data_IF_218251599469
#
_entry.id   IF_218251599469
#
_cell.length_a   1.000
_cell.length_b   1.000
_cell.length_c   1.000
_cell.angle_alpha   90.00
_cell.angle_beta   90.00
_cell.angle_gamma   90.00
#
_symmetry.space_group_name_H-M   'P 1'
#
loop_
_entity.id
_entity.type
_entity.pdbx_description
1 polymer ?
#
# COMPACT_ATOMS: atom_id res chain seq x y z
N UNK A 1 5.12 0.39 16.30
CA UNK A 1 4.08 1.13 16.45
C UNK A 1 3.49 2.16 14.55
N UNK A 2 3.31 2.20 14.29
CA UNK A 2 2.91 2.24 12.67
C UNK A 2 2.73 3.78 12.70
N UNK A 3 3.65 5.00 11.96
CA UNK A 3 3.51 6.01 11.69
C UNK A 3 2.49 6.41 10.92
N UNK A 4 1.21 5.60 10.30
CA UNK A 4 -0.03 5.69 9.48
C UNK A 4 -1.12 6.29 10.78
N UNK A 5 -0.63 5.99 12.39
CA UNK A 5 -1.40 6.43 12.96
C UNK A 5 -1.38 7.96 13.25
N UNK A 6 -0.49 8.36 13.17
CA UNK A 6 -0.26 9.85 13.31
C UNK A 6 -0.65 11.08 12.38
N UNK A 7 -1.41 10.51 10.68
CA UNK A 7 -1.98 11.09 10.31
C UNK A 7 -3.30 11.74 11.08
N UNK A 8 -3.96 10.91 11.48
CA UNK A 8 -5.41 11.46 11.84
C UNK A 8 -5.82 12.42 13.00
N UNK A 9 -4.75 12.85 13.81
CA UNK A 9 -5.02 13.49 15.10
C UNK A 9 -4.85 14.91 14.75
N UNK A 10 -5.78 16.01 14.60
CA UNK A 10 -5.50 17.25 14.24
C UNK A 10 -4.33 17.51 15.60
N UNK A 11 -4.03 17.01 16.25
CA UNK A 11 -3.27 17.43 17.91
C UNK A 11 -1.42 16.83 16.98
N UNK A 12 -1.52 16.02 15.93
CA UNK A 12 -0.23 15.28 15.43
C UNK A 12 1.26 16.18 15.45
N UNK A 13 0.86 18.14 15.22
CA UNK A 13 2.19 18.70 14.95
C UNK A 13 2.77 19.02 16.61
N UNK A 14 1.70 19.00 17.25
CA UNK A 14 2.11 19.30 18.45
C UNK A 14 3.13 18.16 18.86
N UNK A 15 2.00 17.09 18.97
CA UNK A 15 2.41 15.63 19.89
C UNK A 15 3.90 15.11 18.85
N UNK A 16 4.17 15.54 17.80
CA UNK A 16 5.82 15.10 16.88
C UNK A 16 6.76 16.48 17.64
N UNK A 17 6.22 17.56 17.81
CA UNK A 17 7.23 18.59 18.41
C UNK A 17 7.64 18.43 19.52
N UNK A 18 6.50 17.68 20.31
CA UNK A 18 7.36 17.26 22.11
C UNK A 18 7.94 16.30 22.32
N UNK A 19 7.49 14.80 20.86
CA UNK A 19 8.57 14.15 21.11
C UNK A 19 9.97 13.96 20.31
N UNK A 20 10.30 15.17 19.30
CA UNK A 20 11.43 15.60 19.09
C UNK A 20 12.45 16.43 20.13
N UNK A 21 11.81 16.90 21.31
CA UNK A 21 11.98 17.69 21.95
C UNK A 21 13.04 16.87 23.38
N UNK A 22 11.95 15.93 23.28
CA UNK A 22 12.75 14.69 24.32
C UNK A 22 13.62 14.09 23.72
N UNK A 23 13.95 14.02 22.64
CA UNK A 23 14.88 12.93 22.01
C UNK A 23 15.62 12.98 20.70
N UNK A 24 15.59 13.98 20.86
CA UNK A 24 16.92 15.01 19.90
C UNK A 24 16.55 14.62 18.30
N UNK A 25 15.51 13.89 18.01
CA UNK A 25 15.13 13.01 16.71
C UNK A 25 14.25 14.06 16.01
N UNK A 26 14.71 14.80 14.50
CA UNK A 26 13.71 15.36 13.71
C UNK A 26 12.93 14.41 12.82
N UNK A 27 11.53 14.56 13.45
CA UNK A 27 10.64 13.62 12.91
C UNK A 27 10.00 15.04 11.41
N UNK A 28 10.01 14.29 10.67
CA UNK A 28 8.95 14.95 9.71
C UNK A 28 7.80 14.01 9.03
N UNK A 29 6.80 14.69 8.72
CA UNK A 29 5.47 14.06 8.40
C UNK A 29 5.96 14.14 6.58
N UNK A 30 5.95 13.31 5.65
CA UNK A 30 5.77 13.38 3.91
C UNK A 30 4.74 13.35 3.53
N UNK A 31 4.45 13.51 2.45
CA UNK A 31 2.89 13.92 1.59
C UNK A 31 3.38 12.51 1.03
N UNK A 32 1.97 11.71 1.41
CA UNK A 32 1.34 10.55 0.49
C UNK A 32 2.14 10.39 -0.87
N UNK A 33 1.98 11.62 -1.49
CA UNK A 33 2.87 11.46 -2.90
C UNK A 33 4.47 11.19 -2.84
N UNK A 34 4.85 11.62 -1.89
CA UNK A 34 6.64 11.19 -1.63
C UNK A 34 6.73 10.39 -1.27
N UNK A 35 5.98 9.72 -0.44
CA UNK A 35 6.25 8.13 0.43
C UNK A 35 5.81 7.08 -0.67
N UNK A 36 5.13 7.42 -1.95
CA UNK A 36 4.88 6.72 -2.83
C UNK A 36 5.76 6.89 -3.83
N UNK A 37 6.47 7.88 -4.07
CA UNK A 37 7.43 7.81 -4.49
C UNK A 37 8.83 7.17 -4.34
N UNK A 38 8.64 7.27 -3.01
CA UNK A 38 10.24 7.17 -2.32
C UNK A 38 9.68 5.13 -2.44
N UNK A 39 8.70 4.28 -2.96
CA UNK A 39 9.00 3.06 -2.86
C UNK A 39 8.45 2.63 -4.37
N UNK A 40 7.82 3.33 -4.73
CA UNK A 40 8.30 3.42 -6.30
C UNK A 40 9.78 3.42 -6.99
N UNK A 41 10.60 4.33 -6.59
CA UNK A 41 12.03 4.44 -7.28
C UNK A 41 12.57 2.81 -6.42
N UNK A 42 12.53 2.19 -5.26
CA UNK A 42 13.09 1.11 -5.13
C UNK A 42 12.33 -0.31 -5.57
N UNK A 43 11.39 -0.35 -6.66
CA UNK A 43 10.36 -1.31 -6.77
C UNK A 43 10.98 -0.73 -8.75
N UNK A 44 10.98 -0.34 -8.81
CA UNK A 44 11.80 0.31 -10.25
C UNK A 44 13.02 -0.56 -10.33
N UNK A 45 13.60 -0.54 -9.12
CA UNK A 45 15.42 -1.24 -9.35
C UNK A 45 15.33 -2.37 -8.93
N UNK A 46 14.23 -2.72 -8.31
CA UNK A 46 14.27 -4.40 -7.82
C UNK A 46 13.30 -4.60 -9.29
N UNK A 47 12.87 -4.58 -9.97
CA UNK A 47 11.94 -4.95 -11.60
C UNK A 47 13.41 -4.77 -12.47
N UNK A 48 13.28 -5.52 -13.09
CA UNK A 48 14.40 -5.80 -14.43
C UNK A 48 13.71 -4.87 -15.71
N UNK A 49 12.89 -4.30 -15.46
CA UNK A 49 11.84 -3.24 -15.91
C UNK A 49 11.79 -1.72 -15.22
N UNK A 50 11.88 -1.35 -14.90
CA UNK A 50 11.55 0.26 -13.97
C UNK A 50 10.37 0.68 -15.22
N UNK A 51 10.13 0.35 -16.40
CA UNK A 51 9.28 0.97 -17.38
C UNK A 51 7.71 0.16 -17.27
N UNK A 52 6.67 0.72 -17.53
CA UNK A 52 5.61 0.31 -17.32
C UNK A 52 4.49 1.15 -16.47
N UNK A 53 3.54 0.15 -16.38
CA UNK A 53 2.15 1.47 -15.72
C UNK A 53 1.37 0.08 -14.77
N UNK A 54 2.04 1.71 -13.45
CA UNK A 54 1.48 0.70 -11.81
C UNK A 54 0.55 1.37 -11.17
N UNK A 55 -0.48 0.91 -10.17
CA UNK A 55 -1.03 1.28 -9.26
C UNK A 55 -0.70 0.77 -8.16
N UNK A 56 0.19 1.63 -7.40
CA UNK A 56 0.54 1.08 -6.03
C UNK A 56 -0.99 1.87 -5.28
N UNK A 57 -0.90 0.96 -4.57
CA UNK A 57 -2.08 1.05 -3.54
C UNK A 57 -1.89 0.41 -1.78
N UNK A 58 -2.57 1.72 -0.90
CA UNK A 58 -2.39 1.19 0.25
C UNK A 58 -3.65 1.38 1.30
N UNK A 59 -4.24 0.30 1.62
CA UNK A 59 -5.47 0.46 2.15
C UNK A 59 -5.33 0.37 3.81
N UNK A 60 -5.68 1.55 4.89
CA UNK A 60 -5.67 1.62 5.60
C UNK A 60 -6.90 1.68 6.35
N UNK A 61 -6.87 1.76 7.53
CA UNK A 61 -8.16 1.86 8.58
C UNK A 61 -9.46 2.95 8.08
N UNK A 62 -9.07 3.95 7.77
CA UNK A 62 -10.07 5.00 7.35
C UNK A 62 -9.78 5.72 5.68
N UNK A 63 -8.28 5.22 4.89
CA UNK A 63 -8.92 5.43 3.51
C UNK A 63 -7.50 4.39 2.90
N UNK A 64 -7.65 4.48 1.47
CA UNK A 64 -7.27 4.09 0.55
C UNK A 64 -6.61 4.80 -0.15
N UNK A 65 -5.22 5.08 -0.42
CA UNK A 65 -4.20 5.66 -0.90
C UNK A 65 -3.84 4.57 -2.51
N UNK A 66 -4.07 5.48 -3.62
CA UNK A 66 -4.03 5.27 -5.05
C UNK A 66 -2.94 5.94 -5.42
N UNK A 67 -1.47 5.82 -5.41
CA UNK A 67 -0.81 6.39 -6.66
C UNK A 67 -0.15 6.18 -7.83
N UNK A 68 -0.60 6.28 -9.13
CA UNK A 68 -0.32 5.83 -10.49
C UNK A 68 0.87 6.51 -10.82
N UNK A 69 1.34 5.11 -11.62
CA UNK A 69 2.74 5.50 -12.03
C UNK A 69 3.09 5.12 -13.52
N UNK A 70 3.70 6.02 -14.21
CA UNK A 70 3.96 5.73 -15.97
C UNK A 70 5.24 6.22 -15.87
N UNK A 71 6.10 4.88 -16.36
CA UNK A 71 7.11 4.35 -16.52
C UNK A 71 8.04 5.12 -15.40
N UNK A 72 7.71 4.80 -14.17
CA UNK A 72 8.57 5.18 -12.98
C UNK A 72 8.34 6.53 -12.25
N UNK A 73 7.45 7.38 -13.22
CA UNK A 73 7.10 8.88 -12.83
C UNK A 73 5.69 9.00 -12.42
N UNK A 74 5.58 9.22 -10.97
CA UNK A 74 3.99 9.36 -10.73
C UNK A 74 3.35 10.50 -10.93
N UNK A 75 2.24 9.66 -12.00
CA UNK A 75 0.99 10.64 -12.72
C UNK A 75 0.01 11.33 -11.72
N UNK A 76 -0.35 10.51 -10.68
CA UNK A 76 -1.72 11.29 -10.19
C UNK A 76 -1.43 10.30 -8.54
N UNK A 77 -1.89 10.92 -7.82
CA UNK A 77 -2.03 10.31 -6.26
C UNK A 77 -3.49 10.91 -6.36
N UNK A 78 -3.99 10.11 -4.80
CA UNK A 78 -5.46 10.06 -4.34
C UNK A 78 -5.72 9.27 -3.47
N UNK A 79 -6.03 10.09 -2.26
CA UNK A 79 -6.63 9.59 -1.18
C UNK A 79 -8.47 9.59 -1.33
N UNK A 80 -8.60 8.15 -0.89
CA UNK A 80 -10.05 7.75 -0.90
C UNK A 80 -10.58 7.30 0.64
N UNK A 81 -12.08 7.86 0.95
CA UNK A 81 -12.59 7.84 2.63
C UNK A 81 -13.06 6.72 2.33
N UNK A 82 -12.06 5.35 1.57
CA UNK A 82 -12.92 4.04 1.39
C UNK A 82 -11.35 3.20 2.54
N UNK A 83 -11.74 2.84 4.04
CA UNK A 83 -10.78 1.86 4.86
C UNK A 83 -11.21 0.82 5.19
N UNK A 84 -10.62 0.21 5.49
CA UNK A 84 -11.14 -0.81 6.44
C UNK A 84 -12.36 -0.67 7.23
N UNK A 85 -11.56 -0.37 8.66
CA UNK A 85 -12.47 0.61 9.49
C UNK A 85 -13.85 1.37 9.05
N UNK A 86 -13.84 2.23 8.26
CA UNK A 86 -14.47 3.03 7.56
C UNK A 86 -15.79 1.99 7.29
N UNK A 87 -15.22 1.02 6.33
CA UNK A 87 -16.12 -0.22 5.79
C UNK A 87 -16.69 -1.17 6.88
N UNK A 88 -16.49 -1.06 8.10
CA UNK A 88 -17.01 -1.86 9.10
C UNK A 88 -18.32 -1.04 9.60
N UNK A 89 -17.58 0.45 9.56
CA UNK A 89 -18.79 1.17 10.46
C UNK A 89 -19.66 1.96 9.75
N UNK A 90 -20.07 1.12 8.24
CA UNK A 90 -20.48 1.34 7.38
C UNK A 90 -20.78 2.81 6.90
N UNK A 91 -19.93 3.57 6.98
CA UNK A 91 -19.32 5.01 6.62
C UNK A 91 -18.71 5.02 5.69
N UNK A 92 -18.77 4.16 4.68
CA UNK A 92 -18.49 4.72 2.77
C UNK A 92 -19.42 4.56 2.35
N UNK A 93 -19.55 5.98 1.38
CA UNK A 93 -20.87 6.24 0.74
C UNK A 93 -20.82 5.82 -0.72
N UNK A 94 -21.77 5.07 -1.64
CA UNK A 94 -21.63 4.80 -2.94
C UNK A 94 -21.26 5.83 -3.81
N UNK A 95 -20.86 7.05 -3.56
CA UNK A 95 -20.21 8.19 -4.36
C UNK A 95 -18.74 8.02 -4.51
N UNK A 96 -18.09 8.17 -2.91
CA UNK A 96 -16.93 7.64 -2.76
C UNK A 96 -16.11 6.31 -3.45
N UNK A 97 -17.02 5.24 -3.55
CA UNK A 97 -16.46 4.04 -3.70
C UNK A 97 -17.12 4.27 -5.78
N UNK A 98 -18.17 5.04 -6.36
CA UNK A 98 -18.12 5.21 -7.77
C UNK A 98 -17.30 6.22 -8.08
N UNK A 99 -16.71 7.22 -7.02
CA UNK A 99 -15.44 7.76 -7.41
C UNK A 99 -14.20 6.83 -7.67
N UNK A 100 -13.72 6.31 -7.21
CA UNK A 100 -12.75 5.60 -7.08
C UNK A 100 -12.74 4.62 -8.46
N UNK A 101 -13.34 3.93 -8.48
CA UNK A 101 -13.63 3.21 -10.00
C UNK A 101 -13.50 3.59 -10.87
N UNK A 102 -14.74 4.69 -10.97
CA UNK A 102 -14.39 5.39 -12.17
C UNK A 102 -13.03 6.58 -12.63
N UNK A 103 -12.11 6.86 -11.17
CA UNK A 103 -10.69 7.27 -11.66
C UNK A 103 -9.76 6.19 -12.07
N UNK A 104 -10.10 4.91 -11.59
CA UNK A 104 -9.30 3.06 -11.86
C UNK A 104 -9.65 3.16 -13.52
N UNK A 105 -10.69 2.77 -13.69
CA UNK A 105 -11.33 2.74 -14.90
C UNK A 105 -10.94 3.60 -15.97
N UNK A 106 -10.80 4.72 -15.69
CA UNK A 106 -10.42 5.53 -16.75
C UNK A 106 -8.61 5.49 -16.85
N UNK A 107 -7.85 5.15 -16.01
CA UNK A 107 -6.41 5.27 -16.05
C UNK A 107 -6.25 3.63 -16.49
N UNK A 108 -7.12 2.57 -16.38
CA UNK A 108 -6.80 1.06 -17.40
C UNK A 108 -7.15 1.22 -18.65
N UNK A 109 -7.70 2.64 -19.25
CA UNK A 109 -8.12 2.58 -20.14
C UNK A 109 -7.18 3.53 -21.25
N UNK A 110 -6.64 4.53 -20.22
CA UNK A 110 -5.61 5.20 -20.80
C UNK A 110 -3.98 4.78 -20.83
N UNK A 111 -3.88 3.93 -19.95
CA UNK A 111 -2.17 3.05 -19.55
C UNK A 111 -3.02 1.80 -19.45
N UNK A 112 -3.30 1.00 -20.51
CA UNK A 112 -3.63 -0.53 -20.75
C UNK A 112 -2.41 -1.55 -19.89
N UNK A 113 -2.48 -2.61 -19.48
CA UNK A 113 -1.32 -3.57 -18.92
C UNK A 113 -1.36 -2.62 -17.71
N UNK A 114 -1.95 -2.08 -16.91
CA UNK A 114 -1.58 -1.19 -15.44
C UNK A 114 -1.48 -2.48 -14.77
N UNK A 115 -0.12 -3.15 -13.61
CA UNK A 115 0.16 -4.04 -12.53
C UNK A 115 -0.31 -3.34 -11.58
N UNK A 116 -1.39 -4.14 -9.81
CA UNK A 116 -1.07 -3.18 -9.06
C UNK A 116 0.09 -3.84 -8.34
N UNK A 117 0.56 -3.14 -7.43
CA UNK A 117 1.71 -2.98 -6.12
C UNK A 117 0.70 -2.65 -4.55
N UNK A 118 0.59 -3.90 -4.15
CA UNK A 118 -0.37 -3.50 -3.14
C UNK A 118 0.87 -4.01 -1.87
N UNK A 119 0.61 -2.55 -1.24
CA UNK A 119 0.99 -2.16 0.05
C UNK A 119 0.55 -1.97 1.49
N UNK A 120 1.32 -2.11 2.53
CA UNK A 120 0.90 -2.09 4.01
C UNK A 120 0.50 -3.74 4.52
N UNK A 121 -0.23 -3.22 5.44
CA UNK A 121 0.01 -4.49 6.74
C UNK A 121 -1.36 -5.55 6.10
N UNK A 122 -1.97 -4.83 5.53
CA UNK A 122 -3.78 -5.72 5.08
C UNK A 122 -3.08 -6.73 3.87
N UNK A 123 -2.71 -6.16 2.86
CA UNK A 123 -2.36 -7.07 1.66
C UNK A 123 -1.30 -8.05 2.36
N UNK A 124 -0.54 -7.44 3.04
CA UNK A 124 0.47 -8.58 3.56
C UNK A 124 0.51 -9.76 4.00
N UNK A 125 -0.91 -9.76 4.96
CA UNK A 125 -1.43 -10.43 5.80
C UNK A 125 -2.73 -11.59 4.48
N UNK A 126 -3.06 -10.97 3.54
CA UNK A 126 -3.94 -11.10 2.62
C UNK A 126 -2.95 -12.17 1.63
N UNK A 127 -1.35 -11.97 1.50
CA UNK A 127 -0.37 -12.78 0.49
C UNK A 127 0.07 -13.91 1.37
N UNK A 128 -0.18 -13.59 2.69
CA UNK A 128 0.58 -14.80 3.91
C UNK A 128 -0.85 -16.18 3.68
N UNK A 129 -2.08 -15.26 3.50
CA UNK A 129 -2.98 -16.35 4.01
C UNK A 129 -2.93 -17.29 2.58
N UNK A 130 -3.14 -16.83 1.44
CA UNK A 130 -3.19 -16.99 0.22
C UNK A 130 -2.09 -18.38 0.04
N UNK A 131 -1.15 -18.77 0.67
CA UNK A 131 -0.07 -19.38 0.80
C UNK A 131 0.49 -19.78 -0.81
N UNK A 132 1.09 -18.79 -1.24
CA UNK A 132 1.54 -18.87 -2.73
C UNK A 132 2.51 -19.52 -2.76
N UNK A 133 2.42 -20.42 -2.98
CA UNK A 133 3.61 -21.48 -3.30
C UNK A 133 5.24 -20.82 -4.39
N UNK A 134 6.43 -21.36 -4.04
CA UNK A 134 7.41 -20.63 -4.47
C UNK A 134 7.58 -18.98 -4.27
N UNK A 135 8.97 -18.56 -4.64
CA UNK A 135 9.11 -17.21 -4.14
C UNK A 135 8.87 -16.11 -5.17
N UNK A 136 7.66 -16.38 -5.52
CA UNK A 136 6.35 -15.30 -6.04
C UNK A 136 5.54 -14.40 -5.51
N UNK A 137 5.82 -13.01 -5.72
CA UNK A 137 5.47 -12.42 -4.78
C UNK A 137 4.32 -11.96 -5.37
N UNK A 138 3.63 -12.34 -6.15
CA UNK A 138 2.36 -12.54 -7.36
C UNK A 138 1.30 -13.26 -6.06
N UNK A 139 0.07 -12.25 -5.81
CA UNK A 139 -1.12 -13.03 -5.35
C UNK A 139 -2.20 -12.56 -6.28
N UNK A 140 -2.34 -13.83 -6.66
CA UNK A 140 -3.41 -14.24 -7.97
C UNK A 140 -4.89 -13.25 -7.46
N UNK A 141 -5.53 -12.49 -8.73
CA UNK A 141 -6.56 -12.01 -8.10
C UNK A 141 -7.77 -13.57 -7.76
N UNK A 142 -7.69 -13.98 -8.70
CA UNK A 142 -8.53 -15.47 -8.49
C UNK A 142 -8.69 -16.14 -7.12
N UNK A 143 -7.43 -16.58 -6.78
CA UNK A 143 -6.59 -17.17 -5.45
C UNK A 143 -7.39 -16.01 -4.00
N UNK A 144 -7.03 -14.74 -4.37
CA UNK A 144 -7.70 -13.65 -3.44
C UNK A 144 -9.10 -13.72 -3.60
N UNK A 145 -10.23 -14.35 -4.48
CA UNK A 145 -11.52 -14.38 -4.57
C UNK A 145 -11.23 -15.65 -3.35
N UNK A 146 -10.87 -16.85 -3.94
CA UNK A 146 -11.46 -17.95 -3.11
C UNK A 146 -11.26 -17.32 -1.32
N UNK A 147 -9.79 -17.02 -1.02
CA UNK A 147 -9.73 -16.74 0.03
C UNK A 147 -10.53 -15.64 1.04
N UNK A 148 -11.10 -14.86 0.25
CA UNK A 148 -12.52 -14.28 0.28
C UNK A 148 -13.83 -14.61 0.67
N UNK A 149 -14.04 -15.26 -0.43
CA UNK A 149 -15.02 -17.11 -0.27
C UNK A 149 -15.17 -17.38 0.90
N UNK A 150 -14.20 -18.14 1.55
CA UNK A 150 -13.77 -18.67 2.82
C UNK A 150 -13.73 -18.17 4.13
N UNK A 151 -13.40 -16.99 4.12
CA UNK A 151 -13.34 -16.01 4.76
C UNK A 151 -14.55 -15.40 5.32
N UNK A 152 -15.22 -15.15 4.35
CA UNK A 152 -16.58 -14.19 4.78
C UNK A 152 -17.59 -14.37 5.05
N UNK A 153 -18.42 -15.77 5.01
CA UNK A 153 -19.13 -16.69 5.79
C UNK A 153 -18.51 -16.93 7.82
N UNK A 154 -17.43 -16.64 7.92
CA UNK A 154 -17.00 -16.79 9.19
C UNK A 154 -17.33 -16.01 10.37
N UNK A 155 -17.11 -16.55 11.50
CA UNK A 155 -17.82 -15.65 12.55
C UNK A 155 -16.08 -14.81 12.80
N UNK A 156 -15.78 -13.75 13.41
CA UNK A 156 -14.49 -13.54 13.99
C UNK A 156 -13.94 -14.37 14.75
N UNK A 157 -14.77 -15.02 15.53
CA UNK A 157 -14.00 -16.13 16.17
C UNK A 157 -13.33 -17.24 15.81
N UNK A 158 -13.90 -17.44 14.87
CA UNK A 158 -13.92 -18.52 13.42
C UNK A 158 -12.89 -17.96 12.35
N UNK A 159 -12.74 -17.12 12.16
CA UNK A 159 -11.59 -16.15 11.60
C UNK A 159 -10.05 -16.01 12.20
N UNK A 160 -10.17 -16.14 13.59
CA UNK A 160 -9.11 -16.18 15.11
C UNK A 160 -8.49 -17.49 14.66
N UNK A 161 -9.31 -18.63 15.22
CA UNK A 161 -9.24 -19.81 15.28
C UNK A 161 -8.56 -20.90 14.24
N UNK A 162 -9.40 -20.38 13.23
CA UNK A 162 -8.48 -21.54 11.75
C UNK A 162 -8.18 -20.72 10.95
N UNK A 163 -7.85 -19.20 10.81
CA UNK A 163 -6.99 -18.49 10.15
C UNK A 163 -5.49 -17.81 11.02
N UNK A 164 -5.34 -18.06 12.83
CA UNK A 164 -4.23 -17.53 13.42
C UNK A 164 -4.56 -16.37 13.28
N UNK A 165 -5.43 -15.59 13.17
CA UNK A 165 -5.52 -14.32 13.24
C UNK A 165 -5.75 -13.27 14.28
N UNK A 166 -4.98 -12.37 14.94
CA UNK A 166 -4.95 -11.85 15.70
C UNK A 166 -6.62 -10.99 15.94
N UNK A 167 -7.42 -10.83 17.05
CA UNK A 167 -8.46 -9.82 17.00
C UNK A 167 -8.52 -8.31 16.08
N UNK A 168 -7.47 -7.32 16.16
CA UNK A 168 -6.90 -6.53 15.43
C UNK A 168 -6.90 -6.51 13.77
N UNK A 169 -6.80 -8.21 13.22
CA UNK A 169 -6.67 -8.43 11.92
C UNK A 169 -7.95 -9.25 11.66
N UNK A 170 -8.58 -9.83 11.86
CA UNK A 170 -9.45 -10.91 11.95
C UNK A 170 -10.89 -9.91 11.61
N UNK A 171 -11.34 -8.94 11.79
CA UNK A 171 -12.51 -8.03 11.65
C UNK A 171 -12.16 -7.05 10.13
N UNK A 172 -10.75 -6.86 10.32
CA UNK A 172 -10.69 -5.60 9.05
C UNK A 172 -10.24 -6.30 8.31
N UNK A 173 -9.81 -7.97 7.70
CA UNK A 173 -9.40 -9.13 6.49
C UNK A 173 -10.27 -8.47 5.24
N UNK A 174 -11.71 -8.90 6.06
CA UNK A 174 -12.49 -8.71 5.11
C UNK A 174 -12.34 -7.80 4.36
N UNK A 175 -13.15 -6.31 4.98
CA UNK A 175 -12.81 -5.39 3.86
C UNK A 175 -11.61 -5.02 3.27
N UNK A 176 -10.99 -5.34 3.82
CA UNK A 176 -9.29 -4.99 3.18
C UNK A 176 -9.64 -6.13 2.05
N UNK A 177 -9.47 -7.64 1.86
CA UNK A 177 -9.78 -8.60 0.63
C UNK A 177 -11.29 -7.67 -0.65
N UNK A 178 -12.20 -6.84 0.34
CA UNK A 178 -12.94 -6.52 -0.80
C UNK A 178 -12.96 -5.13 -1.56
N UNK A 179 -11.38 -4.32 -0.54
CA UNK A 179 -11.20 -2.98 -1.39
C UNK A 179 -10.16 -3.58 -2.46
N UNK A 180 -8.78 -4.15 -2.13
CA UNK A 180 -8.47 -4.73 -2.88
C UNK A 180 -9.01 -5.63 -4.83
N UNK A 181 -10.23 -6.52 -4.13
CA UNK A 181 -10.55 -6.87 -5.38
C UNK A 181 -11.04 -5.78 -6.02
N UNK A 182 -11.94 -5.29 -5.22
CA UNK A 182 -12.50 -3.50 -6.17
C UNK A 182 -11.73 -3.17 -6.95
N UNK A 183 -10.55 -2.50 -6.45
CA UNK A 183 -9.18 -2.22 -7.12
C UNK A 183 -8.75 -3.01 -8.21
N UNK A 184 -8.62 -3.90 -8.26
CA UNK A 184 -8.35 -5.26 -9.19
C UNK A 184 -9.26 -5.59 -10.36
N UNK A 185 -10.59 -5.02 -10.10
CA UNK A 185 -11.74 -5.40 -11.07
C UNK A 185 -11.40 -4.15 -12.06
N UNK A 186 -11.46 -3.05 -11.15
CA UNK A 186 -11.30 -1.83 -11.73
C UNK A 186 -10.42 -1.29 -12.83
N UNK A 187 -9.12 -1.95 -12.36
CA UNK A 187 -8.22 -2.08 -13.26
C UNK A 187 -8.02 -3.04 -14.36
N UNK A 188 -8.79 -4.41 -14.11
CA UNK A 188 -8.86 -5.27 -15.07
C UNK A 188 -7.41 -6.07 -14.66
N UNK A 189 -7.05 -5.88 -13.46
CA UNK A 189 -5.82 -6.56 -13.55
C UNK A 189 -5.88 -8.38 -12.52
N UNK A 190 -5.00 -9.08 -12.90
CA UNK A 190 -5.33 -10.73 -12.98
C UNK A 190 -4.83 -11.45 -11.84
N UNK A 191 -3.56 -10.25 -11.50
CA UNK A 191 -2.64 -10.51 -10.44
C UNK A 191 -2.18 -8.75 -9.22
N UNK A 192 -1.78 -9.33 -8.05
CA UNK A 192 -1.58 -8.11 -7.53
C UNK A 192 0.07 -8.74 -6.48
N UNK A 193 1.21 -7.53 -7.23
CA UNK A 193 1.85 -7.73 -6.60
C UNK A 193 2.38 -7.40 -5.16
N UNK A 194 3.09 -8.03 -4.51
CA UNK A 194 3.34 -8.04 -2.97
C UNK A 194 4.40 -8.12 -2.54
N UNK A 195 5.09 -6.96 -3.06
CA UNK A 195 7.14 -6.76 -2.35
C UNK A 195 7.14 -6.71 -1.16
N UNK A 196 8.01 -7.02 -0.25
CA UNK A 196 8.41 -7.33 0.61
C UNK A 196 9.10 -5.99 1.41
N UNK A 197 8.52 -4.98 0.89
CA UNK A 197 9.79 -3.63 0.60
C UNK A 197 8.99 -2.95 1.48
N UNK A 198 9.35 -2.19 2.90
CA UNK A 198 9.01 -0.71 3.67
C UNK A 198 9.09 0.10 3.15
N UNK A 199 8.32 1.16 3.40
CA UNK A 199 8.86 2.88 3.30
C UNK A 199 10.46 2.96 3.89
N UNK A 200 10.45 1.63 5.36
CA UNK A 200 11.26 2.24 5.68
C UNK A 200 12.83 1.98 4.87
N UNK A 201 12.98 0.59 4.26
CA UNK A 201 13.28 0.08 2.88
C UNK A 201 14.18 0.83 2.12
N UNK A 202 13.32 1.22 1.61
CA UNK A 202 12.92 2.89 0.83
C UNK A 202 13.70 3.96 1.08
N UNK A 203 13.44 4.27 2.37
CA UNK A 203 14.64 5.35 2.90
C UNK A 203 15.56 4.97 2.96
N UNK A 204 15.95 3.85 3.80
CA UNK A 204 17.58 3.43 3.69
C UNK A 204 18.30 3.59 2.32
N UNK A 205 17.59 2.70 1.39
CA UNK A 205 18.38 2.44 0.09
C UNK A 205 18.50 3.71 -0.67
N UNK A 206 17.81 4.56 -0.36
CA UNK A 206 17.71 5.99 -0.74
C UNK A 206 18.93 6.91 0.12
N UNK A 207 19.10 6.85 1.29
CA UNK A 207 20.02 7.72 1.84
C UNK A 207 21.76 6.55 1.65
N UNK A 208 21.80 5.34 1.53
CA UNK A 208 22.71 4.54 0.82
C UNK A 208 23.02 4.96 -0.62
N UNK A 209 22.46 5.56 -0.98
CA UNK A 209 22.84 6.07 -2.46
C UNK A 209 23.31 7.45 -2.57
N UNK A 210 22.92 8.28 -1.98
CA UNK A 210 23.03 9.56 -1.72
C UNK A 210 24.36 10.06 -1.31
N UNK A 211 24.78 8.73 -0.02
CA UNK A 211 26.32 8.65 0.31
C UNK A 211 27.01 8.09 -0.33
N UNK A 212 26.68 7.16 -1.18
CA UNK A 212 27.21 6.72 -2.46
C UNK A 212 28.12 7.62 -3.58
N UNK A 213 26.80 8.13 -4.14
CA UNK A 213 27.19 9.13 -4.88
C UNK A 213 27.65 10.62 -4.82
N UNK A 214 28.35 10.57 -3.47
CA UNK A 214 28.77 11.53 -2.63
C UNK A 214 29.98 11.09 -3.22
N UNK A 215 30.51 10.17 -2.53
CA UNK A 215 31.95 9.53 -2.88
C UNK A 215 32.59 9.49 -3.74
N UNK A 216 31.78 8.83 -4.86
CA UNK A 216 32.31 8.77 -5.91
C UNK A 216 32.23 10.21 -7.09
N UNK A 217 31.89 10.69 -6.30
CA UNK A 217 31.80 12.64 -6.83
C UNK A 217 33.09 13.26 -6.42
N UNK A 218 33.76 12.47 -5.06
CA UNK A 218 34.79 12.89 -4.46
C UNK A 218 36.19 12.81 -4.89
N UNK A 219 36.00 11.20 -5.10
CA UNK A 219 37.35 10.76 -6.00
C UNK A 219 37.46 11.04 -7.35
N UNK A 220 36.82 11.55 -7.97
CA UNK A 220 37.22 11.82 -9.76
C UNK A 220 37.32 13.55 -9.70
N UNK A 221 37.20 14.43 -7.98
CA UNK A 221 38.41 15.90 -7.81
C UNK A 221 39.82 16.07 -7.12
N UNK A 222 40.37 14.55 -7.24
CA UNK A 222 41.91 14.24 -6.67
C UNK A 222 42.60 14.37 -8.34
#
# INVERSE_FOLDING_TARGET
MCLHHLRKCRTTNQGLHIRGRWTGIKLEIIPGAEEAQLLCNNLVENTESGVGNFAYVDVGGGSTEISLLHDGVLAESHSFNIGTLRMLAGAVTPEERNAMCRMLEKYAEDFPGTKIIGSGGNINRLFRLAKIKGDSRSLPVATLKQLYAELAPLSLEERMEQFKLKDDRADVIIPAAEIFLLVARSLKCEDILVPNISLADSIVDGIYRDVQGNMASKDNKE
#
